data_IF_860888107653
#
_entry.id   IF_860888107653
#
_cell.length_a   1.000
_cell.length_b   1.000
_cell.length_c   1.000
_cell.angle_alpha   90.00
_cell.angle_beta   90.00
_cell.angle_gamma   90.00
#
_symmetry.space_group_name_H-M   'P 1'
#
loop_
_entity.id
_entity.type
_entity.pdbx_description
1 polymer ?
#
# COMPACT_ATOMS: atom_id res chain seq x y z
N UNK A 1 14.83 17.00 -5.82
CA UNK A 1 15.26 17.02 -4.40
C UNK A 1 14.61 18.59 -3.79
N UNK A 2 13.88 18.60 -2.69
CA UNK A 2 13.22 19.72 -2.38
C UNK A 2 14.34 20.43 -2.34
N UNK A 3 14.42 21.68 -1.68
CA UNK A 3 15.73 23.36 -1.47
C UNK A 3 15.26 23.27 -0.77
N UNK A 4 16.25 23.91 -0.53
CA UNK A 4 17.15 24.59 1.33
C UNK A 4 15.69 25.27 1.88
N UNK A 5 14.72 26.32 0.80
CA UNK A 5 14.05 27.01 0.89
C UNK A 5 12.55 25.98 1.49
N UNK A 6 11.95 25.05 0.84
CA UNK A 6 11.16 23.72 0.96
C UNK A 6 11.35 22.85 2.18
N UNK A 7 12.06 22.80 2.34
CA UNK A 7 12.96 22.22 3.56
C UNK A 7 12.90 23.10 4.84
N UNK A 8 13.19 24.04 4.69
CA UNK A 8 12.84 24.68 6.17
C UNK A 8 11.32 25.29 6.19
N UNK A 9 10.56 25.62 4.94
CA UNK A 9 8.98 24.91 5.32
C UNK A 9 8.11 24.11 5.96
N UNK A 10 9.05 22.89 5.23
CA UNK A 10 8.54 21.45 6.13
C UNK A 10 8.77 21.11 7.28
N UNK A 11 10.14 21.91 8.34
CA UNK A 11 10.62 21.94 9.36
C UNK A 11 9.67 22.81 10.30
N UNK A 12 9.53 23.71 9.57
CA UNK A 12 7.97 25.31 10.25
C UNK A 12 6.70 24.38 10.31
N UNK A 13 6.22 23.42 9.46
CA UNK A 13 4.77 22.34 9.49
C UNK A 13 4.97 21.55 10.32
N UNK A 14 6.68 21.01 10.53
CA UNK A 14 6.48 19.90 11.88
C UNK A 14 6.21 20.44 13.06
N UNK A 15 7.12 21.47 12.95
CA UNK A 15 6.84 22.50 14.21
C UNK A 15 5.53 22.86 14.99
N UNK A 16 4.92 22.95 13.99
CA UNK A 16 3.36 23.23 14.38
C UNK A 16 2.15 22.09 14.81
N UNK A 17 2.58 21.14 13.60
CA UNK A 17 2.25 19.79 14.26
C UNK A 17 2.37 19.05 14.90
N UNK A 18 3.99 19.33 16.09
CA UNK A 18 4.65 18.92 17.47
C UNK A 18 3.63 19.82 18.17
N UNK A 19 3.28 20.82 17.82
CA UNK A 19 3.04 21.83 19.00
C UNK A 19 1.21 21.07 20.01
N UNK A 20 0.78 21.13 18.25
CA UNK A 20 -0.41 20.44 18.14
C UNK A 20 -0.65 18.72 18.82
N UNK A 21 -0.19 18.34 18.47
CA UNK A 21 0.62 16.66 18.75
C UNK A 21 0.44 16.40 20.20
N UNK A 22 1.46 17.57 20.99
CA UNK A 22 1.16 16.65 21.96
C UNK A 22 0.04 17.12 23.26
N UNK A 23 -0.89 17.53 22.62
CA UNK A 23 -2.35 18.06 23.13
C UNK A 23 -3.20 16.73 22.49
N UNK A 24 -2.91 16.73 21.48
CA UNK A 24 -3.69 15.40 20.75
C UNK A 24 -3.69 13.97 21.43
N UNK A 25 -2.52 13.60 21.88
CA UNK A 25 -2.06 12.43 22.79
C UNK A 25 -2.30 12.68 23.85
N UNK A 26 -2.12 13.63 24.52
CA UNK A 26 -2.46 13.75 25.96
C UNK A 26 -4.20 13.90 26.35
N UNK A 27 -5.17 14.06 25.08
CA UNK A 27 -6.27 13.72 25.08
C UNK A 27 -6.90 12.41 25.01
N UNK A 28 -5.77 11.36 23.56
CA UNK A 28 -6.33 10.18 23.66
C UNK A 28 -5.86 9.15 25.06
N UNK A 29 -4.66 9.92 25.85
CA UNK A 29 -4.52 9.00 26.99
C UNK A 29 -5.10 9.17 28.00
N UNK A 30 -5.95 10.30 27.84
CA UNK A 30 -7.49 10.03 28.95
C UNK A 30 -9.14 9.87 28.60
N UNK A 31 -9.07 10.35 26.94
CA UNK A 31 -10.12 9.41 26.58
C UNK A 31 -10.31 7.94 26.26
N UNK A 32 -9.32 7.28 25.85
CA UNK A 32 -9.58 5.60 26.34
C UNK A 32 -9.72 5.10 27.46
N UNK A 33 -9.02 4.64 28.41
CA UNK A 33 -9.23 4.27 29.61
C UNK A 33 -10.50 5.15 30.13
N UNK A 34 -10.98 6.59 30.20
CA UNK A 34 -12.29 7.05 30.51
C UNK A 34 -13.39 6.57 29.90
N UNK A 35 -13.37 6.51 28.57
CA UNK A 35 -14.36 5.65 27.40
C UNK A 35 -14.47 3.87 27.40
N UNK A 36 -13.70 3.34 27.53
CA UNK A 36 -13.79 2.25 27.94
C UNK A 36 -13.54 1.72 28.73
N UNK A 37 -12.74 2.09 29.86
CA UNK A 37 -13.18 2.07 31.18
C UNK A 37 -14.68 2.05 31.75
N UNK A 38 -15.24 3.18 31.74
CA UNK A 38 -16.27 3.63 31.81
C UNK A 38 -17.48 2.16 31.17
N UNK A 39 -17.30 1.81 30.47
CA UNK A 39 -17.63 0.61 29.60
C UNK A 39 -17.87 -0.68 30.06
N UNK A 40 -16.51 -0.70 30.78
CA UNK A 40 -16.53 -2.25 31.68
C UNK A 40 -16.78 -1.60 32.63
N UNK A 41 -17.10 -1.11 33.25
CA UNK A 41 -17.75 -0.61 34.44
C UNK A 41 -19.07 -0.84 34.41
N UNK A 42 -19.69 0.12 33.39
CA UNK A 42 -21.45 -0.40 33.35
C UNK A 42 -21.55 -1.84 33.14
N UNK A 43 -20.88 -2.82 32.41
CA UNK A 43 -21.02 -4.21 31.77
C UNK A 43 -20.82 -4.38 33.12
N UNK A 44 -19.94 -4.80 33.79
CA UNK A 44 -19.79 -5.16 35.35
C UNK A 44 -20.79 -4.99 36.67
N UNK A 45 -21.48 -3.48 36.34
CA UNK A 45 -22.11 -3.19 37.29
C UNK A 45 -23.51 -3.76 36.80
N UNK A 46 -24.25 -4.00 35.53
CA UNK A 46 -25.05 -4.59 35.13
C UNK A 46 -25.05 -6.35 34.94
N UNK A 47 -24.05 -6.48 34.75
CA UNK A 47 -23.52 -8.08 35.21
C UNK A 47 -24.00 -8.42 36.51
N UNK A 48 -23.89 -7.86 37.46
CA UNK A 48 -23.47 -7.57 39.19
C UNK A 48 -25.22 -7.47 39.37
N UNK A 49 -25.87 -6.75 38.92
CA UNK A 49 -27.47 -6.69 39.01
C UNK A 49 -28.20 -8.03 38.13
N UNK A 50 -27.36 -8.65 37.11
CA UNK A 50 -28.16 -9.63 36.85
C UNK A 50 -28.12 -10.47 37.46
N UNK A 51 -27.01 -10.36 38.21
CA UNK A 51 -26.90 -12.36 39.49
C UNK A 51 -27.78 -11.96 40.44
N UNK A 52 -28.27 -10.86 40.87
CA UNK A 52 -29.56 -10.67 41.95
C UNK A 52 -30.75 -11.32 41.32
N UNK A 53 -30.61 -11.60 40.08
CA UNK A 53 -32.16 -11.83 39.68
C UNK A 53 -31.73 -13.53 39.00
N UNK A 54 -30.72 -14.05 38.60
CA UNK A 54 -30.24 -15.07 37.96
C UNK A 54 -30.44 -16.21 39.13
N UNK A 55 -31.02 -17.56 38.31
CA UNK A 55 -30.37 -18.75 38.99
C UNK A 55 -29.19 -19.01 39.26
N UNK A 56 -29.40 -19.37 40.77
CA UNK A 56 -27.61 -19.93 41.71
C UNK A 56 -26.84 -20.56 40.43
N UNK A 57 -27.70 -21.28 39.84
CA UNK A 57 -26.59 -22.03 38.54
C UNK A 57 -26.62 -21.79 37.78
N UNK A 58 -27.17 -20.12 37.10
CA UNK A 58 -26.51 -20.12 35.90
C UNK A 58 -26.00 -18.22 36.53
N UNK A 59 -25.65 -18.34 37.45
CA UNK A 59 -24.87 -16.41 37.64
C UNK A 59 -23.40 -16.62 36.68
N UNK A 60 -23.34 -15.18 36.24
CA UNK A 60 -22.61 -15.04 35.27
C UNK A 60 -22.61 -15.43 33.76
N UNK A 61 -23.42 -16.96 33.86
CA UNK A 61 -23.24 -17.33 32.55
C UNK A 61 -24.75 -17.19 31.33
N UNK A 62 -26.02 -16.62 32.21
CA UNK A 62 -26.85 -16.78 31.89
C UNK A 62 -26.96 -15.77 30.54
N UNK A 63 -28.07 -16.06 29.53
CA UNK A 63 -28.13 -15.93 28.62
C UNK A 63 -28.30 -14.03 28.41
N UNK A 64 -28.48 -13.62 29.03
CA UNK A 64 -28.24 -12.20 29.28
C UNK A 64 -26.83 -11.97 29.58
N UNK A 65 -26.30 -12.18 30.08
CA UNK A 65 -25.00 -11.83 30.54
C UNK A 65 -24.19 -12.21 29.12
N UNK A 66 -24.09 -13.22 28.35
CA UNK A 66 -23.47 -13.39 27.00
C UNK A 66 -23.98 -12.31 26.57
N UNK A 67 -25.20 -12.34 26.12
CA UNK A 67 -25.21 -11.01 25.15
C UNK A 67 -25.22 -9.49 25.47
N UNK A 68 -24.95 -8.90 26.88
CA UNK A 68 -24.15 -8.50 27.44
C UNK A 68 -22.97 -7.72 27.37
N UNK A 69 -22.18 -9.21 27.15
CA UNK A 69 -20.80 -9.40 26.87
C UNK A 69 -20.63 -8.83 25.49
N UNK A 70 -21.50 -9.40 24.69
CA UNK A 70 -21.01 -9.15 23.11
C UNK A 70 -20.73 -7.71 23.05
N UNK A 71 -22.50 -7.35 23.40
CA UNK A 71 -22.91 -6.13 23.35
C UNK A 71 -21.74 -5.05 23.93
N UNK A 72 -21.39 -5.25 24.98
CA UNK A 72 -20.05 -3.89 25.86
C UNK A 72 -18.67 -4.36 25.04
N UNK A 73 -18.44 -5.75 24.62
CA UNK A 73 -17.28 -5.74 23.49
C UNK A 73 -17.50 -4.79 22.29
N UNK A 74 -18.69 -5.08 21.34
CA UNK A 74 -18.64 -4.33 20.30
C UNK A 74 -18.50 -2.90 20.70
N UNK A 75 -19.49 -2.38 21.77
CA UNK A 75 -19.56 -0.87 22.20
C UNK A 75 -18.09 -0.27 22.07
N UNK A 76 -17.32 -0.79 23.42
CA UNK A 76 -15.78 -0.58 23.54
C UNK A 76 -15.02 -0.47 22.36
N UNK A 77 -15.52 -1.56 21.15
CA UNK A 77 -14.49 -1.14 19.72
C UNK A 77 -14.82 0.03 19.65
N UNK A 78 -16.46 0.40 19.43
CA UNK A 78 -16.44 1.82 18.51
C UNK A 78 -16.33 3.27 19.55
N UNK A 79 -16.32 2.90 21.15
CA UNK A 79 -15.52 4.15 22.12
C UNK A 79 -14.13 4.01 21.52
N UNK A 80 -13.65 3.17 21.62
CA UNK A 80 -12.28 3.02 21.04
C UNK A 80 -11.77 3.68 19.77
N UNK A 81 -12.33 3.68 18.81
CA UNK A 81 -12.16 4.32 17.51
C UNK A 81 -12.40 6.34 18.07
N UNK A 82 -13.71 6.49 18.55
CA UNK A 82 -13.89 7.39 19.32
C UNK A 82 -13.20 8.13 19.75
N UNK A 83 -12.64 7.13 20.74
CA UNK A 83 -11.76 7.77 21.95
C UNK A 83 -10.06 8.24 21.14
N UNK A 84 -10.00 7.67 19.84
CA UNK A 84 -8.16 8.28 18.98
C UNK A 84 -8.86 9.07 18.15
N UNK A 85 -9.76 9.14 18.02
CA UNK A 85 -10.13 10.28 16.28
C UNK A 85 -9.77 11.43 16.50
N UNK A 86 -9.38 12.36 17.49
CA UNK A 86 -8.43 13.81 17.91
C UNK A 86 -7.22 13.46 17.22
N UNK A 87 -6.39 11.92 17.52
CA UNK A 87 -5.13 12.07 17.15
C UNK A 87 -5.02 11.63 15.47
N UNK A 88 -5.64 10.48 15.07
CA UNK A 88 -6.32 10.40 13.49
C UNK A 88 -6.58 11.32 13.06
N UNK A 89 -7.54 12.50 13.17
CA UNK A 89 -7.80 13.74 12.13
C UNK A 89 -6.21 14.43 12.36
N UNK A 90 -5.69 14.88 13.42
CA UNK A 90 -4.15 15.55 13.51
C UNK A 90 -3.26 14.61 12.04
N UNK A 91 -3.32 13.55 12.28
CA UNK A 91 -2.05 12.63 11.29
C UNK A 91 -2.73 13.45 10.20
N UNK A 92 -3.82 12.91 9.88
CA UNK A 92 -4.38 13.15 8.42
C UNK A 92 -4.37 14.52 7.66
N UNK A 93 -5.02 15.35 8.55
CA UNK A 93 -4.54 16.69 8.07
C UNK A 93 -3.41 17.23 7.60
N UNK A 94 -2.33 16.65 8.87
CA UNK A 94 -1.13 16.83 8.37
C UNK A 94 -0.34 16.48 7.20
N UNK A 95 -0.65 14.89 7.07
CA UNK A 95 -0.50 14.26 5.49
C UNK A 95 -0.95 14.93 4.27
N UNK A 96 -2.32 15.74 4.77
CA UNK A 96 -3.23 16.17 3.45
C UNK A 96 -2.48 17.69 3.20
N UNK A 97 -1.49 18.53 4.18
CA UNK A 97 -0.70 19.27 3.72
C UNK A 97 0.63 18.93 3.34
N UNK A 98 1.43 18.02 4.32
CA UNK A 98 2.88 17.36 4.08
C UNK A 98 3.34 17.04 2.82
N UNK A 99 2.25 16.04 2.43
CA UNK A 99 2.45 15.20 1.41
C UNK A 99 2.19 15.61 -0.22
N UNK A 100 1.69 16.89 -0.49
CA UNK A 100 2.39 17.73 -1.43
C UNK A 100 2.98 18.55 -1.05
N UNK A 101 3.78 18.72 -0.51
CA UNK A 101 4.87 19.69 -0.25
C UNK A 101 5.92 19.20 -0.53
N UNK A 102 6.15 17.71 0.20
CA UNK A 102 7.37 17.00 0.18
C UNK A 102 7.52 16.31 -1.42
N UNK A 103 6.11 16.71 -2.28
CA UNK A 103 6.31 15.97 -3.50
C UNK A 103 6.20 17.26 -4.40
N UNK A 104 6.36 18.20 -3.99
CA UNK A 104 6.59 19.37 -5.26
C UNK A 104 7.81 19.24 -5.83
N UNK A 105 8.39 18.53 -6.18
CA UNK A 105 9.18 18.28 -7.20
C UNK A 105 8.69 17.78 -8.13
N UNK A 106 7.43 17.04 -8.15
CA UNK A 106 6.75 16.39 -8.92
C UNK A 106 5.69 17.63 -10.01
N UNK A 107 5.60 17.36 -11.40
CA UNK A 107 4.78 18.78 -11.47
C UNK A 107 3.25 18.41 -11.57
N UNK A 108 2.50 19.31 -11.56
CA UNK A 108 1.16 18.94 -11.47
C UNK A 108 0.62 17.79 -10.38
N UNK A 109 1.29 17.97 -8.94
CA UNK A 109 1.11 17.10 -8.23
C UNK A 109 -0.44 16.91 -7.32
N UNK A 110 -1.02 15.76 -7.45
CA UNK A 110 -2.63 15.77 -7.03
C UNK A 110 -2.10 14.59 -6.04
N UNK A 111 -2.43 14.94 -4.69
CA UNK A 111 -2.28 13.99 -3.75
C UNK A 111 -3.83 13.52 -3.37
N UNK A 112 -4.50 12.44 -3.21
CA UNK A 112 -5.43 12.51 -2.35
C UNK A 112 -5.56 11.02 -1.55
N UNK A 113 -5.97 11.09 -0.62
CA UNK A 113 -6.45 10.12 0.63
C UNK A 113 -7.72 9.33 0.37
N UNK A 114 -7.24 7.89 0.18
CA UNK A 114 -8.18 6.62 -0.10
C UNK A 114 -9.11 6.82 -1.56
N UNK A 115 -9.59 6.21 -1.96
CA UNK A 115 -10.73 6.22 -3.61
C UNK A 115 -9.63 4.98 -4.24
N UNK A 116 -10.24 4.96 -5.50
CA UNK A 116 -9.84 3.96 -6.33
C UNK A 116 -8.74 4.81 -7.52
N UNK A 117 -7.55 4.51 -7.95
CA UNK A 117 -7.19 5.27 -8.38
C UNK A 117 -7.09 4.86 -9.85
N UNK A 118 -7.08 5.83 -10.85
CA UNK A 118 -7.82 6.26 -12.60
C UNK A 118 -6.96 4.68 -13.49
N UNK A 119 -5.50 3.97 -13.03
CA UNK A 119 -4.86 3.95 -13.49
C UNK A 119 -5.06 1.74 -12.85
N UNK A 120 -5.92 1.71 -11.94
CA UNK A 120 -6.63 0.61 -11.92
C UNK A 120 -7.01 -0.69 -12.25
N UNK A 121 -8.01 0.08 -12.92
CA UNK A 121 -8.43 -0.95 -14.34
C UNK A 121 -8.09 -1.34 -15.37
N UNK A 122 -6.72 -0.76 -15.78
CA UNK A 122 -5.65 -0.79 -16.82
C UNK A 122 -4.60 -1.99 -16.26
N UNK A 123 -4.64 -1.88 -14.68
CA UNK A 123 -3.31 -2.89 -14.33
C UNK A 123 -4.19 -4.62 -14.63
N UNK A 124 -2.78 -5.58 -15.26
CA UNK A 124 -3.08 -6.83 -15.72
C UNK A 124 -3.54 -7.13 -14.55
N UNK A 125 -4.37 -8.43 -13.94
CA UNK A 125 -4.83 -8.91 -12.93
C UNK A 125 -3.74 -10.05 -12.78
N UNK A 126 -3.04 -10.78 -13.62
CA UNK A 126 -1.93 -11.50 -13.87
C UNK A 126 -0.66 -11.11 -13.09
N UNK A 127 -0.33 -9.65 -12.88
CA UNK A 127 0.66 -8.72 -12.06
C UNK A 127 0.04 -9.31 -10.42
N UNK A 128 -0.92 -9.51 -10.40
CA UNK A 128 -1.17 -8.89 -9.06
C UNK A 128 -1.60 -10.27 -7.94
N UNK A 129 -2.52 -11.21 -8.80
CA UNK A 129 -2.96 -12.39 -8.26
C UNK A 129 -4.63 -11.98 -8.34
N UNK A 130 -5.32 -13.36 -7.92
CA UNK A 130 -6.98 -13.17 -7.83
C UNK A 130 -7.29 -12.38 -6.64
N UNK A 131 -8.37 -11.49 -6.49
CA UNK A 131 -8.58 -11.04 -5.46
C UNK A 131 -10.29 -10.05 -5.34
N UNK A 132 -10.92 -10.15 -4.44
CA UNK A 132 -12.12 -9.58 -4.18
C UNK A 132 -12.38 -8.48 -3.88
N UNK A 133 -11.39 -8.24 -2.74
CA UNK A 133 -11.36 -7.16 -2.19
C UNK A 133 -10.13 -5.94 -2.17
N UNK A 134 -10.27 -4.75 -1.85
CA UNK A 134 -9.29 -3.68 -2.24
C UNK A 134 -9.60 -3.09 -1.49
N UNK A 135 -7.82 -2.35 -0.98
CA UNK A 135 -8.16 -1.22 0.04
C UNK A 135 -6.93 -0.01 -0.84
N UNK A 136 -7.24 1.29 -0.96
CA UNK A 136 -6.42 2.17 -1.35
C UNK A 136 -6.26 3.00 -0.52
N UNK A 137 -4.93 3.80 0.05
CA UNK A 137 -4.76 4.13 1.34
C UNK A 137 -4.41 5.82 0.67
N UNK A 138 -3.06 5.70 0.01
CA UNK A 138 -2.59 7.07 -0.64
C UNK A 138 -2.55 6.93 -2.21
N UNK A 139 -2.80 8.23 -3.19
CA UNK A 139 -2.77 7.84 -4.44
C UNK A 139 -2.13 9.58 -4.74
N UNK A 140 -1.14 8.98 -4.97
CA UNK A 140 -0.09 10.79 -5.75
C UNK A 140 0.07 10.40 -7.36
N UNK A 141 -0.63 11.85 -8.14
CA UNK A 141 -0.47 11.38 -9.49
C UNK A 141 0.36 12.90 -9.70
N UNK A 142 0.91 12.99 -11.07
CA UNK A 142 1.47 14.31 -11.67
C UNK A 142 2.13 13.96 -12.75
N UNK A 143 3.48 14.68 -13.15
CA UNK A 143 4.22 14.54 -14.46
C UNK A 143 5.66 14.33 -13.38
N UNK A 144 6.79 13.50 -13.59
CA UNK A 144 7.58 13.47 -13.01
C UNK A 144 8.58 12.69 -14.28
N UNK A 145 9.69 13.88 -14.31
CA UNK A 145 10.42 14.67 -15.61
C UNK A 145 9.63 14.77 -17.02
N UNK A 146 9.14 13.93 -18.18
CA UNK A 146 7.97 14.41 -18.87
C UNK A 146 6.98 13.12 -19.26
N UNK A 147 6.96 12.70 -18.64
CA UNK A 147 5.87 11.64 -18.61
C UNK A 147 4.86 11.41 -17.52
N UNK A 148 3.62 11.27 -17.65
CA UNK A 148 2.61 11.29 -16.37
C UNK A 148 2.84 10.04 -15.40
N UNK A 149 2.12 9.98 -14.42
CA UNK A 149 2.28 8.68 -13.82
C UNK A 149 1.42 8.90 -12.79
N UNK A 150 0.47 7.51 -11.99
CA UNK A 150 -0.15 7.22 -10.86
C UNK A 150 0.50 6.54 -9.59
N UNK A 151 1.26 6.95 -8.66
CA UNK A 151 1.62 6.24 -7.64
C UNK A 151 0.55 5.66 -6.79
N UNK A 152 0.24 4.35 -5.77
CA UNK A 152 -0.78 4.61 -4.75
C UNK A 152 -0.32 2.69 -4.01
N UNK A 153 -0.74 3.62 -2.94
CA UNK A 153 -0.46 2.19 -1.93
C UNK A 153 -1.84 1.14 -1.98
N UNK A 154 -1.88 0.07 -2.39
CA UNK A 154 -2.60 -0.83 -2.38
C UNK A 154 -2.44 -1.96 -1.95
N UNK A 155 -3.53 -2.87 -1.12
CA UNK A 155 -3.85 -3.93 -0.37
C UNK A 155 -4.97 -4.44 -1.36
N UNK A 156 -4.30 -5.45 -2.10
CA UNK A 156 -5.79 -6.79 -2.29
C UNK A 156 -5.68 -8.23 -1.87
N UNK A 157 -6.86 -8.70 -1.40
CA UNK A 157 -7.25 -9.85 -0.33
C UNK A 157 -8.16 -10.90 -1.80
N UNK A 158 -7.96 -11.87 -1.24
CA UNK A 158 -8.57 -12.83 -1.66
C UNK A 158 -9.26 -14.03 -0.39
N UNK A 159 -10.75 -14.36 -0.58
CA UNK A 159 -11.61 -14.49 0.57
C UNK A 159 -12.47 -13.79 1.40
N UNK A 160 -13.06 -14.40 2.48
CA UNK A 160 -13.78 -13.74 3.47
C UNK A 160 -13.37 -14.31 4.70
N UNK A 161 -13.05 -13.46 5.72
CA UNK A 161 -13.00 -13.98 7.06
C UNK A 161 -11.69 -14.83 7.45
N UNK A 162 -11.75 -15.78 7.94
CA UNK A 162 -10.41 -16.52 8.79
C UNK A 162 -9.32 -17.16 7.71
N UNK A 163 -9.99 -17.34 6.42
CA UNK A 163 -9.73 -17.67 5.56
C UNK A 163 -8.84 -17.08 4.63
N UNK A 164 -8.82 -15.35 4.43
CA UNK A 164 -8.75 -14.56 3.95
C UNK A 164 -6.69 -15.10 3.41
N UNK A 165 -6.51 -14.40 2.02
CA UNK A 165 -5.00 -14.73 1.69
C UNK A 165 -4.70 -12.92 0.99
N UNK A 166 -3.42 -12.28 1.23
CA UNK A 166 -3.05 -11.02 0.47
C UNK A 166 -2.68 -11.57 -0.45
N UNK A 167 -3.10 -10.93 -1.90
CA UNK A 167 -2.79 -11.20 -2.92
C UNK A 167 -1.40 -10.16 -3.90
N UNK A 168 -1.66 -9.17 -3.00
CA UNK A 168 -0.75 -7.69 -3.20
C UNK A 168 -0.96 -7.03 -1.68
N UNK A 169 0.52 -6.37 -1.48
CA UNK A 169 0.52 -5.35 -0.37
C UNK A 169 1.60 -4.79 -0.85
N UNK A 170 1.35 -3.20 -0.69
CA UNK A 170 3.09 -2.45 -1.43
C UNK A 170 2.15 -1.27 -2.10
N UNK A 171 3.54 -0.71 -3.01
CA UNK A 171 2.97 0.17 -3.55
C UNK A 171 2.92 -0.06 -5.07
N UNK A 172 2.25 0.58 -6.23
CA UNK A 172 1.75 0.19 -7.20
C UNK A 172 1.95 1.71 -8.13
N UNK A 173 3.02 1.67 -9.07
CA UNK A 173 3.34 3.04 -10.15
C UNK A 173 3.18 2.58 -11.42
N UNK A 174 1.70 3.29 -11.57
CA UNK A 174 1.72 3.65 -13.23
C UNK A 174 1.86 4.45 -13.89
N UNK A 175 2.81 4.27 -15.25
CA UNK A 175 3.32 5.70 -15.94
C UNK A 175 2.95 4.94 -17.34
N UNK A 176 2.99 6.06 -18.42
CA UNK A 176 3.09 5.81 -19.74
C UNK A 176 4.52 4.83 -20.38
N UNK A 177 4.23 3.97 -21.08
CA UNK A 177 5.27 3.44 -21.67
C UNK A 177 5.73 4.01 -23.10
N UNK A 178 7.51 4.36 -23.07
CA UNK A 178 7.42 4.85 -24.07
C UNK A 178 7.37 4.65 -25.73
N UNK A 179 7.40 3.28 -26.09
CA UNK A 179 6.71 2.27 -26.95
C UNK A 179 5.40 1.75 -26.35
N UNK A 180 4.62 1.59 -26.58
CA UNK A 180 3.76 0.73 -26.15
C UNK A 180 3.58 -0.54 -26.46
N UNK A 181 3.36 -1.54 -25.54
CA UNK A 181 3.51 -3.35 -25.59
C UNK A 181 2.30 -3.49 -26.33
N UNK A 182 2.94 -4.61 -27.56
CA UNK A 182 1.40 -5.07 -28.30
C UNK A 182 0.39 -6.02 -28.33
N UNK A 183 0.11 -6.55 -26.86
CA UNK A 183 -0.38 -7.01 -26.03
C UNK A 183 -0.32 -6.76 -24.44
N UNK A 184 -0.46 -7.96 -23.62
CA UNK A 184 0.31 -8.23 -22.56
C UNK A 184 1.36 -8.51 -22.14
N UNK A 185 2.53 -8.16 -21.61
CA UNK A 185 3.47 -8.69 -20.85
C UNK A 185 3.84 -8.48 -19.04
N UNK A 186 3.49 -9.67 -18.15
CA UNK A 186 4.04 -9.41 -17.22
C UNK A 186 5.61 -10.47 -16.56
N UNK A 187 6.12 -9.61 -15.59
CA UNK A 187 7.14 -10.10 -15.20
C UNK A 187 7.03 -10.47 -13.40
N UNK A 188 6.55 -10.95 -12.96
CA UNK A 188 6.38 -11.73 -11.26
C UNK A 188 7.32 -12.34 -11.02
N UNK A 189 6.89 -12.65 -9.15
CA UNK A 189 8.34 -13.78 -8.54
C UNK A 189 8.11 -14.88 -9.02
N UNK A 190 8.60 -15.55 -9.61
CA UNK A 190 8.48 -17.05 -9.71
C UNK A 190 8.47 -17.77 -8.09
N UNK A 191 7.46 -18.19 -8.03
CA UNK A 191 7.05 -19.02 -6.76
C UNK A 191 6.18 -20.14 -6.96
N UNK A 192 5.79 -21.34 -6.39
CA UNK A 192 5.72 -22.42 -6.46
C UNK A 192 3.93 -22.47 -6.45
N UNK A 193 3.16 -21.07 -5.76
CA UNK A 193 2.21 -20.61 -5.74
C UNK A 193 1.58 -19.66 -6.52
N UNK A 194 2.34 -19.05 -7.14
CA UNK A 194 1.93 -18.42 -8.47
C UNK A 194 1.67 -19.33 -9.22
N UNK A 195 2.74 -20.65 -9.82
CA UNK A 195 2.48 -21.53 -10.79
C UNK A 195 1.11 -21.93 -10.87
N UNK A 196 0.64 -22.08 -9.89
CA UNK A 196 -0.92 -22.84 -9.37
C UNK A 196 -1.82 -21.84 -9.37
N UNK A 197 -1.68 -20.73 -8.76
CA UNK A 197 -2.40 -19.60 -9.57
C UNK A 197 -3.02 -19.08 -10.57
N UNK A 198 -2.03 -19.28 -11.41
CA UNK A 198 -2.15 -19.21 -13.15
C UNK A 198 -2.50 -20.12 -14.11
N UNK A 199 -2.49 -21.47 -13.14
CA UNK A 199 -3.34 -22.76 -13.38
C UNK A 199 -4.91 -22.82 -13.31
N UNK A 200 -5.07 -21.95 -12.30
CA UNK A 200 -6.49 -21.86 -11.70
C UNK A 200 -7.18 -20.83 -12.34
N UNK A 201 -6.79 -19.65 -13.05
CA UNK A 201 -7.06 -19.05 -14.18
C UNK A 201 -7.28 -19.64 -15.01
N UNK A 202 -8.44 -20.21 -15.25
CA UNK A 202 -8.94 -20.87 -16.38
C UNK A 202 -9.36 -20.25 -17.76
N UNK A 203 -8.20 -19.21 -18.76
CA UNK A 203 -8.38 -18.71 -19.46
C UNK A 203 -7.52 -17.28 -19.71
N UNK A 204 -6.32 -17.18 -19.43
CA UNK A 204 -5.24 -16.23 -19.18
C UNK A 204 -4.39 -16.78 -20.73
N UNK A 205 -4.91 -16.14 -21.85
CA UNK A 205 -3.83 -16.60 -22.95
C UNK A 205 -2.29 -16.47 -22.78
N UNK A 206 -2.00 -16.25 -21.88
CA UNK A 206 -0.29 -15.97 -21.79
C UNK A 206 0.75 -16.99 -21.28
N UNK A 207 1.44 -16.86 -22.51
CA UNK A 207 2.87 -18.10 -22.74
C UNK A 207 3.86 -17.69 -21.48
N UNK A 208 4.69 -18.19 -20.87
CA UNK A 208 5.48 -18.42 -20.32
C UNK A 208 6.89 -18.42 -21.14
N UNK A 209 7.39 -17.30 -21.33
CA UNK A 209 8.98 -16.97 -21.54
C UNK A 209 9.94 -17.14 -20.59
N UNK A 210 11.30 -17.85 -20.95
CA UNK A 210 12.31 -17.65 -20.47
C UNK A 210 13.33 -16.30 -21.15
N UNK A 211 14.10 -15.52 -20.29
CA UNK A 211 14.78 -14.88 -19.91
C UNK A 211 16.14 -15.69 -20.59
N UNK A 212 16.98 -16.46 -20.62
CA UNK A 212 17.88 -17.08 -20.94
C UNK A 212 18.86 -17.16 -19.98
N UNK A 213 18.88 -16.39 -19.11
CA UNK A 213 19.49 -16.07 -17.80
C UNK A 213 19.30 -16.83 -16.54
N UNK A 214 19.55 -17.48 -15.65
CA UNK A 214 19.61 -18.61 -14.79
C UNK A 214 18.93 -17.74 -13.57
N UNK A 215 19.83 -17.58 -13.43
CA UNK A 215 19.41 -16.38 -12.24
C UNK A 215 18.02 -15.34 -12.15
N UNK A 216 17.76 -15.10 -13.60
CA UNK A 216 16.54 -14.40 -13.27
C UNK A 216 15.47 -15.21 -13.66
N UNK A 217 15.58 -15.99 -15.00
CA UNK A 217 14.33 -17.15 -14.60
C UNK A 217 14.21 -17.91 -13.21
N UNK A 218 15.15 -18.01 -12.38
CA UNK A 218 15.20 -18.37 -11.34
C UNK A 218 14.57 -17.53 -10.10
N UNK A 219 14.32 -16.24 -10.39
CA UNK A 219 13.80 -15.24 -9.48
C UNK A 219 12.55 -14.81 -10.21
N UNK A 220 12.15 -15.22 -11.62
CA UNK A 220 10.98 -14.18 -12.38
C UNK A 220 10.39 -15.32 -13.26
N UNK A 221 8.89 -14.84 -13.45
CA UNK A 221 7.76 -16.02 -14.32
C UNK A 221 7.60 -15.07 -15.02
N UNK A 222 8.14 -15.05 -16.59
CA UNK A 222 7.59 -14.17 -17.35
C UNK A 222 6.34 -14.36 -17.98
N UNK A 223 4.98 -13.62 -18.45
CA UNK A 223 4.16 -13.93 -18.92
C UNK A 223 3.60 -13.06 -20.41
N UNK A 224 3.31 -13.53 -21.60
CA UNK A 224 2.86 -12.93 -22.84
C UNK A 224 1.81 -13.37 -23.68
N UNK A 225 0.73 -12.49 -23.82
CA UNK A 225 0.16 -12.96 -25.24
C UNK A 225 0.56 -12.37 -26.49
N UNK A 226 1.96 -11.82 -26.30
CA UNK A 226 2.89 -11.50 -27.68
C UNK A 226 4.01 -12.24 -27.33
N UNK A 227 4.20 -13.49 -28.15
CA UNK A 227 5.57 -13.85 -28.02
C UNK A 227 6.99 -12.94 -28.45
N UNK A 228 6.38 -12.92 -30.03
CA UNK A 228 7.17 -12.04 -31.02
C UNK A 228 7.44 -11.10 -30.31
N UNK A 229 6.93 -9.97 -29.77
CA UNK A 229 7.11 -8.86 -28.97
C UNK A 229 7.95 -8.64 -28.11
N UNK A 230 7.44 -9.89 -26.78
CA UNK A 230 8.12 -10.36 -25.85
C UNK A 230 9.29 -10.72 -25.63
N UNK A 231 9.42 -11.41 -26.25
CA UNK A 231 11.03 -12.17 -26.79
C UNK A 231 12.13 -10.94 -26.96
N UNK A 232 12.43 -10.04 -27.16
CA UNK A 232 13.39 -9.32 -26.96
C UNK A 232 13.85 -7.77 -26.53
N UNK A 233 12.47 -8.31 -25.55
CA UNK A 233 12.30 -7.38 -24.10
C UNK A 233 13.02 -8.46 -22.97
N UNK A 234 12.51 -9.64 -23.06
CA UNK A 234 12.63 -10.69 -21.50
C UNK A 234 14.46 -10.76 -21.60
N UNK A 235 14.57 -11.19 -23.20
CA UNK A 235 16.14 -11.64 -23.25
C UNK A 235 16.93 -10.49 -23.06
N UNK A 236 16.32 -9.64 -23.30
CA UNK A 236 17.36 -7.80 -23.21
C UNK A 236 17.13 -6.94 -21.96
N UNK A 237 16.84 -6.17 -21.98
CA UNK A 237 16.58 -4.57 -20.94
C UNK A 237 15.94 -4.69 -20.16
N UNK A 238 14.30 -5.49 -20.41
CA UNK A 238 13.78 -6.45 -18.90
C UNK A 238 14.65 -7.14 -17.68
N UNK A 239 15.01 -7.88 -18.35
CA UNK A 239 15.85 -9.34 -17.61
C UNK A 239 17.18 -7.82 -16.75
N UNK A 240 17.69 -6.94 -17.20
CA UNK A 240 18.52 -6.07 -17.23
C UNK A 240 18.19 -5.17 -15.93
N UNK A 241 16.44 -4.77 -16.55
CA UNK A 241 16.23 -3.92 -15.14
C UNK A 241 15.79 -4.70 -14.22
N UNK A 242 15.68 -5.91 -14.62
CA UNK A 242 14.52 -6.83 -12.92
C UNK A 242 15.67 -7.29 -12.52
N UNK A 243 16.96 -7.53 -13.00
CA UNK A 243 18.66 -7.77 -12.14
C UNK A 243 18.92 -6.17 -11.29
N UNK A 244 18.73 -5.79 -11.28
CA UNK A 244 19.38 -4.24 -11.25
C UNK A 244 17.72 -3.91 -9.86
N UNK A 245 16.80 -3.77 -10.24
CA UNK A 245 15.64 -4.05 -8.97
C UNK A 245 15.87 -5.34 -8.16
N UNK A 246 16.18 -6.30 -8.31
CA UNK A 246 16.69 -7.12 -7.34
C UNK A 246 17.38 -7.02 -6.20
N UNK A 247 18.47 -6.08 -6.80
CA UNK A 247 19.44 -5.21 -6.63
C UNK A 247 19.13 -4.22 -4.84
N UNK A 248 17.90 -3.68 -5.42
CA UNK A 248 18.04 -2.17 -5.27
C UNK A 248 16.72 -2.75 -4.07
N UNK A 249 15.94 -3.40 -3.90
CA UNK A 249 14.46 -4.34 -3.16
C UNK A 249 14.70 -5.64 -3.07
N UNK A 250 16.49 -5.70 -1.97
CA UNK A 250 16.41 -7.71 -2.15
C UNK A 250 15.01 -8.15 -1.25
N UNK A 251 14.05 -7.68 -0.49
CA UNK A 251 13.43 -8.34 0.60
C UNK A 251 11.97 -9.36 -0.43
N UNK A 252 11.65 -8.31 -1.21
CA UNK A 252 10.47 -9.16 -2.21
C UNK A 252 10.36 -8.43 -3.91
N UNK A 253 10.55 -9.38 -4.97
CA UNK A 253 11.08 -9.37 -5.88
C UNK A 253 10.16 -8.15 -6.45
N UNK A 254 10.29 -7.01 -7.25
CA UNK A 254 9.73 -6.10 -8.04
C UNK A 254 8.88 -6.54 -8.63
N UNK A 255 7.48 -6.67 -9.15
CA UNK A 255 6.78 -7.17 -10.32
C UNK A 255 6.79 -5.94 -11.58
N UNK A 256 6.83 -6.40 -13.27
CA UNK A 256 6.79 -5.71 -13.60
C UNK A 256 5.82 -5.74 -14.63
N UNK A 257 4.23 -4.73 -15.06
CA UNK A 257 2.78 -5.50 -16.13
C UNK A 257 3.57 -4.01 -16.86
N UNK A 258 3.14 -4.41 -18.48
CA UNK A 258 3.03 -3.61 -19.77
C UNK A 258 1.36 -3.95 -20.20
N UNK A 259 0.69 -3.05 -20.68
CA UNK A 259 -0.42 -3.25 -21.16
C UNK A 259 -0.76 -2.44 -22.21
N UNK A 260 -0.54 -2.34 -23.49
CA UNK A 260 -0.84 -1.46 -24.67
C UNK A 260 0.18 -0.02 -23.74
N UNK A 261 -0.53 1.10 -23.63
CA UNK A 261 0.35 1.73 -23.50
C UNK A 261 0.87 2.51 -22.13
N UNK A 262 0.44 1.71 -21.62
CA UNK A 262 0.54 1.66 -19.83
C UNK A 262 1.54 0.59 -19.40
N UNK A 263 2.23 1.17 -18.61
CA UNK A 263 3.38 0.68 -18.03
C UNK A 263 3.31 0.49 -16.34
N UNK A 264 3.40 -0.55 -15.83
CA UNK A 264 3.02 -0.77 -14.09
C UNK A 264 4.41 -1.22 -13.38
N UNK A 265 4.56 -0.27 -12.28
CA UNK A 265 5.97 -1.69 -11.21
C UNK A 265 5.07 -1.29 -10.22
N UNK A 266 5.33 -2.83 -9.76
CA UNK A 266 4.75 -2.96 -8.39
C UNK A 266 5.74 -3.06 -7.40
N UNK A 267 5.83 -2.63 -6.03
CA UNK A 267 6.87 -3.00 -5.13
C UNK A 267 5.94 -3.86 -4.02
N UNK A 268 6.12 -5.19 -4.00
CA UNK A 268 5.12 -5.62 -2.55
C UNK A 268 6.02 -5.32 -1.38
N UNK A 269 5.81 -4.96 -0.64
CA UNK A 269 6.20 -4.74 0.49
C UNK A 269 5.04 -4.82 2.35
N UNK A 270 5.35 -5.04 3.03
CA UNK A 270 4.31 -4.74 4.17
C UNK A 270 4.40 -3.27 4.87
N UNK A 271 5.20 -2.82 4.86
CA UNK A 271 5.59 -1.43 5.13
C UNK A 271 4.60 -0.04 4.14
N UNK A 272 3.92 0.63 5.54
CA UNK A 272 3.27 1.91 4.46
C UNK A 272 4.20 2.88 4.23
N UNK A 273 4.46 3.21 3.25
CA UNK A 273 5.58 4.28 2.70
C UNK A 273 5.28 5.69 3.14
N UNK A 274 4.08 6.42 3.30
CA UNK A 274 3.44 7.34 3.15
C UNK A 274 3.05 7.83 5.13
N UNK A 275 2.99 6.86 5.93
CA UNK A 275 2.56 6.50 7.17
C UNK A 275 3.26 7.77 8.10
N UNK A 276 3.27 8.48 8.53
CA UNK A 276 3.11 9.34 9.92
C UNK A 276 3.72 8.30 11.06
N UNK A 277 4.60 8.19 11.82
CA UNK A 277 4.34 7.60 12.88
C UNK A 277 3.25 8.28 13.79
N UNK A 278 2.91 6.88 14.83
CA UNK A 278 1.96 7.16 15.88
C UNK A 278 2.27 8.66 16.67
N UNK A 279 1.00 9.00 16.87
CA UNK A 279 0.57 10.20 18.03
C UNK A 279 1.34 10.51 18.61
N UNK A 280 1.84 9.19 19.57
CA UNK A 280 2.95 9.40 21.09
C UNK A 280 4.31 9.48 20.77
N UNK A 281 4.77 9.17 19.21
CA UNK A 281 6.26 9.72 18.73
C UNK A 281 6.05 11.23 18.27
N UNK A 282 7.04 11.55 18.65
CA UNK A 282 7.79 13.10 17.99
C UNK A 282 7.99 12.99 16.16
N UNK A 283 7.20 13.42 15.63
CA UNK A 283 8.07 13.43 14.24
C UNK A 283 9.42 14.27 14.15
N UNK A 284 9.72 13.75 13.33
CA UNK A 284 11.45 14.63 12.67
C UNK A 284 11.31 14.41 11.28
N UNK A 285 11.94 15.33 10.55
CA UNK A 285 12.37 15.62 9.70
C UNK A 285 13.34 14.18 8.52
N UNK A 286 14.44 14.24 9.34
CA UNK A 286 15.40 13.27 8.99
C UNK A 286 15.03 12.22 9.26
N UNK A 287 14.51 11.38 10.09
CA UNK A 287 13.92 10.30 10.52
C UNK A 287 12.99 9.69 9.73
N UNK A 288 11.85 10.78 9.49
CA UNK A 288 10.45 9.90 9.15
C UNK A 288 10.11 10.45 7.66
N UNK A 289 10.77 11.97 7.23
CA UNK A 289 10.03 12.67 6.37
C UNK A 289 11.22 12.65 5.14
N UNK A 290 12.52 13.16 5.60
CA UNK A 290 13.50 12.51 4.29
C UNK A 290 13.72 10.97 3.97
N UNK A 291 13.19 10.18 4.21
CA UNK A 291 13.13 8.89 3.87
C UNK A 291 11.76 8.87 2.95
N UNK A 292 10.91 8.96 3.03
CA UNK A 292 10.14 9.38 2.12
C UNK A 292 9.94 9.82 0.89
N UNK A 293 10.36 11.08 1.06
CA UNK A 293 11.14 11.87 -0.15
C UNK A 293 12.15 11.05 -0.94
N UNK A 294 12.64 10.55 -0.48
CA UNK A 294 14.07 9.45 -1.37
C UNK A 294 13.25 8.51 -1.64
N UNK A 295 12.58 8.16 -1.21
CA UNK A 295 11.53 5.90 -1.57
C UNK A 295 11.02 6.60 -2.77
N UNK A 296 10.44 7.97 -2.66
CA UNK A 296 9.57 8.44 -4.10
C UNK A 296 10.56 8.51 -4.97
N UNK A 297 11.75 9.11 -4.85
CA UNK A 297 12.38 9.89 -5.86
C UNK A 297 13.21 8.10 -6.59
N UNK A 298 13.33 7.47 -5.94
CA UNK A 298 13.87 6.11 -6.28
C UNK A 298 12.79 5.10 -7.05
N UNK A 299 11.87 5.30 -6.64
CA UNK A 299 10.53 4.49 -7.59
C UNK A 299 10.13 5.32 -8.47
N UNK A 300 10.04 6.73 -8.86
CA UNK A 300 9.65 7.24 -9.73
C UNK A 300 10.91 7.42 -10.74
N UNK A 301 12.68 7.37 -10.42
CA UNK A 301 13.71 7.00 -11.06
C UNK A 301 13.40 5.68 -11.27
N UNK A 302 13.36 4.39 -10.99
CA UNK A 302 12.95 3.21 -11.39
C UNK A 302 11.87 2.99 -12.70
N UNK A 303 10.33 3.71 -11.86
CA UNK A 303 9.32 3.63 -13.50
C UNK A 303 9.86 4.67 -14.58
N UNK A 304 10.81 5.49 -14.48
CA UNK A 304 11.23 6.16 -15.76
C UNK A 304 12.67 5.55 -16.55
N UNK A 305 12.70 4.12 -15.87
CA UNK A 305 14.41 3.63 -16.31
C UNK A 305 13.24 2.26 -17.08
N UNK A 306 12.14 1.79 -16.14
CA UNK A 306 11.56 0.76 -16.45
C UNK A 306 9.65 1.42 -18.05
N UNK A 307 10.01 2.58 -17.81
CA UNK A 307 9.13 2.92 -19.44
C UNK A 307 10.37 2.88 -20.53
N UNK A 308 11.44 2.65 -20.27
CA UNK A 308 12.27 2.72 -21.71
C UNK A 308 12.39 1.20 -22.05
N UNK A 309 12.43 0.08 -21.00
CA UNK A 309 12.27 -1.02 -21.65
C UNK A 309 11.51 -1.25 -22.89
N UNK A 310 10.22 -1.07 -23.56
CA UNK A 310 9.55 -1.17 -24.48
C UNK A 310 10.03 -0.87 -25.54
N UNK A 311 11.74 0.41 -25.50
CA UNK A 311 11.97 1.40 -26.79
C UNK A 311 13.13 0.31 -27.68
N UNK A 312 13.13 0.11 -28.83
CA UNK A 312 14.07 -0.52 -29.40
C UNK A 312 15.08 -0.20 -29.75
N UNK A 313 16.06 -1.60 -29.35
CA UNK A 313 17.27 -1.09 -29.26
C UNK A 313 17.54 -0.46 -31.05
N UNK A 314 18.02 0.79 -31.11
CA UNK A 314 18.77 1.54 -32.60
C UNK A 314 19.80 0.69 -32.61
N UNK A 315 19.68 -0.33 -33.60
CA UNK A 315 20.63 -1.25 -34.19
C UNK A 315 22.24 0.05 -34.59
N UNK A 316 23.14 -0.80 -33.64
CA UNK A 316 24.58 -0.48 -33.91
C UNK A 316 24.88 -0.65 -34.77
#
# INVERSE_FOLDING_TARGET
>A
MPDETVIAGIRKNIEAYEAARASAARQVRWRVPLFVGLTLAAVVVIAWLFNKVADPNEQWFSTPHVFLYFIGFAASILLYFQAIKPATRLQQSFRDTLLPIIFGFIREVRYQHGGRPNSFDRLPREAVGPFNRQAFDDVVSGRYEEFPFELYEAELREGTGKGSSTAFKGVIVAFEAVEPFPGILVATRRTNAVVGFFRGLFGSKLQELSSGEPLIDAAYEFRTDNIEAARPLVTGRLAQALKWLGETWPDDPARVALNGGDGFLLLPQAKNFFELPEISVPLDYTRHVAPMISDMGAMLATAALVRKIGVKDEAG
#
